data_IF_792782494036
#
_entry.id   IF_792782494036
#
_cell.length_a   1.000
_cell.length_b   1.000
_cell.length_c   1.000
_cell.angle_alpha   90.00
_cell.angle_beta   90.00
_cell.angle_gamma   90.00
#
_symmetry.space_group_name_H-M   'P 1'
#
loop_
_entity.id
_entity.type
_entity.pdbx_description
1 polymer ?
#
# COMPACT_ATOMS: atom_id res chain seq x y z
N UNK A 1 -5.79 5.70 -13.84
CA UNK A 1 -4.70 5.11 -13.44
C UNK A 1 -4.26 6.12 -12.83
N UNK A 2 -3.94 6.05 -11.56
CA UNK A 2 -3.16 7.46 -10.67
C UNK A 2 -1.28 7.81 -10.68
N UNK A 3 -0.68 8.73 -10.65
CA UNK A 3 0.45 9.03 -11.53
C UNK A 3 1.21 8.28 -10.21
N UNK A 4 2.36 7.52 -10.52
CA UNK A 4 3.02 7.02 -9.31
C UNK A 4 4.01 7.58 -9.29
N UNK A 5 4.95 8.35 -7.70
CA UNK A 5 5.90 8.82 -6.88
C UNK A 5 6.33 8.21 -6.64
N UNK A 6 7.91 7.66 -6.23
CA UNK A 6 8.35 6.50 -5.80
C UNK A 6 9.44 7.43 -4.84
N UNK A 7 9.67 7.70 -3.57
CA UNK A 7 10.48 8.15 -2.80
C UNK A 7 11.37 6.75 -2.31
N UNK A 8 12.87 6.94 -2.76
CA UNK A 8 13.48 5.34 -2.63
C UNK A 8 15.10 6.22 -2.10
N UNK A 9 15.79 5.21 -0.96
CA UNK A 9 16.91 5.70 -0.59
C UNK A 9 17.28 4.43 0.45
N UNK A 10 18.41 4.62 0.85
CA UNK A 10 18.67 3.70 2.03
C UNK A 10 18.12 3.70 3.53
N UNK A 11 17.91 2.85 4.30
CA UNK A 11 17.80 2.98 5.82
C UNK A 11 18.20 4.21 6.49
N UNK A 12 16.93 4.81 7.10
CA UNK A 12 17.92 6.04 7.74
C UNK A 12 18.01 7.02 7.06
N UNK A 13 17.59 7.04 5.66
CA UNK A 13 18.11 8.25 4.77
C UNK A 13 16.98 9.64 4.99
N UNK A 14 15.61 9.56 5.63
CA UNK A 14 14.84 10.59 5.38
C UNK A 14 13.76 10.58 4.93
N UNK A 15 13.45 9.16 4.35
CA UNK A 15 12.63 9.02 2.87
C UNK A 15 11.28 9.01 4.09
N UNK A 16 11.08 8.41 5.23
CA UNK A 16 9.43 8.68 5.23
C UNK A 16 9.37 10.45 6.11
N UNK A 17 9.75 10.81 6.40
CA UNK A 17 10.29 11.88 6.69
C UNK A 17 9.89 12.93 5.81
N UNK A 18 10.33 13.34 4.48
CA UNK A 18 9.96 13.76 3.53
C UNK A 18 8.82 13.14 3.12
N UNK A 19 7.97 11.75 3.06
CA UNK A 19 6.76 11.66 2.92
C UNK A 19 5.89 11.61 3.72
N UNK A 20 6.15 11.93 4.63
CA UNK A 20 5.03 12.98 5.76
C UNK A 20 5.07 14.05 5.89
N UNK A 21 6.24 15.10 5.27
CA UNK A 21 6.16 16.37 4.96
C UNK A 21 5.23 16.64 3.43
N UNK A 22 5.47 15.73 2.79
CA UNK A 22 4.86 15.96 1.16
C UNK A 22 3.51 15.63 1.18
N UNK A 23 2.71 14.79 1.79
CA UNK A 23 1.64 14.22 1.79
C UNK A 23 0.71 15.85 2.41
N UNK A 24 0.80 16.14 3.58
CA UNK A 24 -0.21 17.34 3.54
C UNK A 24 -0.16 18.33 2.48
N UNK A 25 0.99 18.72 1.92
CA UNK A 25 1.41 20.25 0.96
C UNK A 25 0.63 19.48 -0.38
N UNK A 26 0.65 18.19 -0.86
CA UNK A 26 -0.21 18.02 -1.98
C UNK A 26 -1.85 17.47 -1.53
N UNK A 27 -2.32 17.63 -0.41
CA UNK A 27 -4.20 17.55 0.49
C UNK A 27 -4.06 18.97 0.05
N UNK A 28 -3.12 19.96 0.50
CA UNK A 28 -3.63 20.94 0.46
C UNK A 28 -3.93 21.73 -0.98
N UNK A 29 -3.32 21.59 -2.08
CA UNK A 29 -3.17 21.50 -3.17
C UNK A 29 -4.81 20.91 -4.03
N UNK A 30 -5.05 20.45 -3.29
CA UNK A 30 -6.52 19.50 -3.61
C UNK A 30 -6.20 17.84 -4.31
N UNK A 31 -4.96 17.41 -4.39
CA UNK A 31 -4.73 16.03 -4.37
C UNK A 31 -4.72 15.06 -3.65
N UNK A 32 -5.96 14.01 -4.78
CA UNK A 32 -6.36 12.61 -3.79
C UNK A 32 -5.22 11.61 -3.58
N UNK A 33 -4.37 11.46 -2.81
CA UNK A 33 -3.17 11.25 -2.68
C UNK A 33 -3.08 9.87 -1.87
N UNK A 34 -2.96 8.78 -2.50
CA UNK A 34 -2.52 7.25 -1.61
C UNK A 34 -1.66 7.42 -1.18
N UNK A 35 -0.58 6.54 0.15
CA UNK A 35 0.73 6.25 0.33
C UNK A 35 0.50 4.82 0.16
N UNK A 36 1.62 4.37 0.08
CA UNK A 36 2.38 2.68 -0.13
C UNK A 36 3.59 3.01 0.48
N UNK A 37 4.04 2.19 1.62
CA UNK A 37 5.16 1.48 1.97
C UNK A 37 5.37 0.17 1.45
N UNK A 38 6.25 -0.08 0.06
CA UNK A 38 6.99 -1.00 0.55
C UNK A 38 8.35 -1.71 1.68
N UNK A 39 7.64 -3.04 2.02
CA UNK A 39 8.83 -3.55 3.06
C UNK A 39 9.36 -4.60 2.63
N UNK A 40 10.36 -5.24 3.72
CA UNK A 40 11.09 -6.55 3.56
C UNK A 40 10.29 -7.14 4.20
N UNK A 41 9.45 -6.56 4.94
CA UNK A 41 8.65 -7.57 6.06
C UNK A 41 7.52 -8.00 5.70
N UNK A 42 7.29 -9.39 5.89
CA UNK A 42 6.48 -10.09 5.44
C UNK A 42 5.04 -9.48 6.06
N UNK A 43 3.83 -9.32 5.71
CA UNK A 43 2.62 -8.72 5.43
C UNK A 43 1.06 -9.23 5.98
N UNK A 44 1.35 -10.39 5.38
CA UNK A 44 0.35 -11.59 5.17
C UNK A 44 0.14 -12.33 6.19
N UNK A 45 -1.19 -12.63 6.93
CA UNK A 45 -1.20 -13.83 7.88
C UNK A 45 -0.40 -15.07 7.86
N UNK A 46 0.05 -15.51 8.65
CA UNK A 46 0.10 -17.19 8.57
C UNK A 46 -0.61 -18.20 7.91
N UNK A 47 0.31 -19.18 7.03
CA UNK A 47 -0.99 -19.77 6.20
C UNK A 47 -1.44 -20.82 7.30
N UNK A 48 -1.17 -20.82 8.62
CA UNK A 48 -1.98 -22.27 9.59
C UNK A 48 -3.16 -21.23 10.03
N UNK A 49 -3.09 -19.79 9.78
CA UNK A 49 -4.64 -19.13 10.28
C UNK A 49 -5.78 -19.12 8.85
N UNK A 50 -6.89 -19.42 9.54
CA UNK A 50 -8.03 -19.22 8.56
C UNK A 50 -8.14 -18.17 7.70
N UNK A 51 -7.42 -17.10 7.94
CA UNK A 51 -7.25 -15.68 7.13
C UNK A 51 -6.25 -15.91 5.71
N UNK A 52 -5.00 -16.63 6.64
CA UNK A 52 -3.80 -17.22 5.48
C UNK A 52 -4.34 -18.32 4.49
N UNK A 53 -5.33 -19.32 4.92
CA UNK A 53 -5.39 -20.77 4.31
C UNK A 53 -6.64 -19.62 2.97
N UNK A 54 -7.64 -18.98 3.47
CA UNK A 54 -8.30 -18.36 2.66
C UNK A 54 -7.72 -17.05 1.55
N UNK A 55 -6.78 -16.86 1.88
CA UNK A 55 -6.46 -15.17 1.02
C UNK A 55 -5.93 -16.75 0.13
N UNK A 56 -4.53 -17.70 0.07
CA UNK A 56 -4.50 -18.89 -1.21
C UNK A 56 -5.14 -19.57 -2.06
N UNK A 57 -6.66 -19.46 -1.28
CA UNK A 57 -7.62 -19.84 -2.01
C UNK A 57 -8.73 -18.65 -3.02
N UNK A 58 -8.75 -17.85 -2.48
CA UNK A 58 -9.62 -16.99 -3.08
C UNK A 58 -9.03 -15.78 -3.70
N UNK A 59 -7.87 -15.37 -3.12
CA UNK A 59 -7.38 -14.43 -3.64
C UNK A 59 -6.71 -13.27 -2.59
N UNK A 60 -7.17 -11.84 -3.01
CA UNK A 60 -7.67 -10.66 -1.98
C UNK A 60 -8.34 -11.79 -0.30
N UNK A 61 -8.19 -11.17 0.62
CA UNK A 61 -9.12 -11.18 1.42
C UNK A 61 -8.87 -9.88 2.72
N UNK A 62 -9.99 -9.97 3.08
CA UNK A 62 -10.64 -8.39 3.90
C UNK A 62 -10.95 -9.13 5.29
N UNK A 63 -10.19 -8.39 6.42
CA UNK A 63 -10.50 -8.22 7.51
C UNK A 63 -10.56 -7.30 7.69
N UNK A 64 -12.28 -6.86 8.42
CA UNK A 64 -12.57 -5.96 8.79
C UNK A 64 -13.21 -6.11 10.38
N UNK A 65 -13.03 -5.05 10.93
CA UNK A 65 -12.73 -4.89 12.51
C UNK A 65 -13.43 -3.53 12.75
N UNK A 66 -13.81 -3.37 13.99
CA UNK A 66 -13.91 -2.25 14.59
C UNK A 66 -13.29 -0.65 14.65
N UNK A 67 -12.15 -1.08 14.16
CA UNK A 67 -10.81 -0.16 14.67
C UNK A 67 -10.54 0.34 12.55
N UNK A 68 -10.93 -0.63 11.76
CA UNK A 68 -10.79 -0.48 10.00
C UNK A 68 -10.57 -2.01 9.40
N UNK A 69 -9.96 -1.41 8.58
CA UNK A 69 -9.89 -2.31 7.57
C UNK A 69 -8.70 -2.74 6.94
N UNK A 70 -8.38 -4.16 7.20
CA UNK A 70 -6.99 -5.19 6.36
C UNK A 70 -7.21 -6.13 5.17
N UNK A 71 -6.67 -5.22 3.95
CA UNK A 71 -6.54 -6.17 2.61
C UNK A 71 -5.09 -6.87 3.01
N UNK A 72 -5.54 -8.38 2.63
CA UNK A 72 -4.11 -8.82 2.39
C UNK A 72 -4.24 -9.80 0.71
N UNK A 73 -3.72 -9.68 0.26
CA UNK A 73 -3.29 -10.49 -1.16
C UNK A 73 -1.98 -10.91 -0.90
N UNK A 74 -1.76 -12.06 -1.41
CA UNK A 74 -0.90 -13.04 -2.13
C UNK A 74 -0.50 -13.26 -3.05
N UNK A 75 -0.91 -12.33 -3.86
CA UNK A 75 -0.47 -12.31 -5.37
C UNK A 75 1.22 -11.93 -5.43
N UNK A 76 1.94 -13.02 -6.09
CA UNK A 76 3.17 -12.91 -6.68
C UNK A 76 3.65 -11.70 -7.73
N UNK A 77 2.24 -11.46 -8.51
CA UNK A 77 2.55 -10.77 -9.77
C UNK A 77 2.63 -9.42 -9.52
N UNK A 78 3.00 -8.94 -8.11
CA UNK A 78 2.20 -7.73 -8.02
C UNK A 78 3.25 -6.42 -8.30
N UNK A 79 3.33 -5.50 -9.24
CA UNK A 79 3.55 -4.44 -9.41
C UNK A 79 3.35 -2.99 -9.12
N UNK A 80 3.77 -2.07 -8.87
CA UNK A 80 2.94 -0.72 -8.83
C UNK A 80 1.80 -0.26 -8.77
N UNK A 81 2.26 -0.92 -10.72
CA UNK A 81 1.26 0.14 -11.62
C UNK A 81 -0.28 -0.98 -11.22
N UNK A 82 -0.42 -2.32 -11.25
CA UNK A 82 -1.02 -3.54 -10.82
C UNK A 82 -1.98 -2.63 -9.38
N UNK A 83 -1.33 -2.64 -8.49
CA UNK A 83 -1.13 -2.78 -6.91
C UNK A 83 -2.29 -0.74 -7.04
N UNK A 84 -1.78 0.40 -7.99
CA UNK A 84 -2.69 1.52 -8.16
C UNK A 84 -3.76 0.58 -8.70
N UNK A 85 -3.71 0.05 -9.84
CA UNK A 85 -5.37 -0.21 -10.54
C UNK A 85 -6.28 -0.86 -9.76
N UNK A 86 -5.66 -1.83 -8.99
CA UNK A 86 -6.21 -2.65 -7.82
C UNK A 86 -7.15 -2.02 -6.63
N UNK A 87 -6.46 -1.08 -6.25
CA UNK A 87 -6.13 -0.91 -4.78
C UNK A 87 -6.87 1.27 -4.93
N UNK A 88 -6.27 1.52 -5.36
CA UNK A 88 -6.33 2.74 -5.54
C UNK A 88 -6.58 3.53 -6.97
N UNK A 89 -7.70 2.84 -7.47
CA UNK A 89 -8.41 3.72 -8.54
C UNK A 89 -9.11 4.74 -8.01
N UNK A 90 -8.77 5.98 -9.17
CA UNK A 90 -9.74 7.33 -9.02
C UNK A 90 -8.81 8.22 -8.29
N UNK A 91 -7.73 7.69 -7.75
CA UNK A 91 -6.42 8.21 -7.17
C UNK A 91 -6.04 8.99 -7.84
N UNK A 92 -5.43 10.51 -7.98
CA UNK A 92 -4.66 11.54 -8.40
C UNK A 92 -3.38 10.52 -8.35
N UNK A 93 -2.89 10.85 -7.36
CA UNK A 93 -1.27 10.56 -6.96
C UNK A 93 -1.27 8.81 -5.77
N UNK A 94 -0.42 7.90 -6.35
CA UNK A 94 0.27 7.39 -4.86
C UNK A 94 1.84 7.57 -5.11
N UNK A 95 1.71 8.12 -3.31
CA UNK A 95 3.34 8.07 -3.49
C UNK A 95 3.67 6.89 -2.49
N UNK A 96 5.02 6.01 -3.34
CA UNK A 96 5.42 4.72 -2.70
C UNK A 96 6.49 4.84 -2.45
N UNK A 97 7.13 4.74 -0.99
CA UNK A 97 7.75 4.87 0.03
C UNK A 97 8.35 3.46 -0.07
N UNK A 98 10.10 3.30 -0.63
CA UNK A 98 10.86 2.17 -1.20
C UNK A 98 12.33 2.14 -0.91
#
# INVERSE_FOLDING_TARGET
MPFILAVSGFKDSGKTTLCKKLLPLLKERGLDVAYVKRTHEEVLSPAETDSGLLAQITGPVALWGSDGLRLEDGRQDMDPGRLAALYFPGRHLLLLEG
#
